data_IF_756400808987
#
_entry.id   IF_756400808987
#
_cell.length_a   1.000
_cell.length_b   1.000
_cell.length_c   1.000
_cell.angle_alpha   90.00
_cell.angle_beta   90.00
_cell.angle_gamma   90.00
#
_symmetry.space_group_name_H-M   'P 1'
#
loop_
_entity.id
_entity.type
_entity.pdbx_description
1 polymer ?
#
# COMPACT_ATOMS: atom_id res chain seq x y z
N UNK A 1 -30.23 9.39 17.57
CA UNK A 1 -29.00 9.86 18.28
C UNK A 1 -28.87 8.01 17.61
N UNK A 2 -27.86 8.08 17.02
CA UNK A 2 -27.56 6.67 16.41
C UNK A 2 -26.67 5.90 18.13
N UNK A 3 -27.44 4.61 18.27
CA UNK A 3 -27.08 3.64 19.07
C UNK A 3 -25.57 3.25 18.84
N UNK A 4 -25.01 3.38 17.58
CA UNK A 4 -23.92 2.55 16.88
C UNK A 4 -23.02 4.18 18.14
N UNK A 5 -22.99 4.79 18.62
CA UNK A 5 -22.27 5.10 19.38
C UNK A 5 -22.27 5.04 21.06
N UNK A 6 -22.71 3.76 20.96
CA UNK A 6 -22.63 3.30 22.18
C UNK A 6 -21.66 3.30 23.35
N UNK A 7 -20.67 2.47 22.24
CA UNK A 7 -19.19 2.35 23.19
C UNK A 7 -18.02 3.02 22.78
N UNK A 8 -17.31 3.77 23.23
CA UNK A 8 -16.16 4.53 22.53
C UNK A 8 -14.71 3.57 22.00
N UNK A 9 -14.98 3.39 20.68
CA UNK A 9 -14.41 2.45 19.94
C UNK A 9 -12.42 2.99 20.57
N UNK A 10 -11.76 2.55 21.59
CA UNK A 10 -10.71 2.50 21.81
C UNK A 10 -9.72 2.19 20.62
N UNK A 11 -9.21 2.94 19.57
CA UNK A 11 -8.40 2.20 18.87
C UNK A 11 -6.89 1.79 19.59
N UNK A 12 -6.18 0.85 19.51
CA UNK A 12 -5.07 0.58 19.99
C UNK A 12 -4.28 1.75 19.76
N UNK A 13 -3.17 2.42 20.29
CA UNK A 13 -2.27 3.55 20.24
C UNK A 13 -1.63 3.07 18.37
N UNK A 14 -1.36 2.08 18.34
CA UNK A 14 -0.55 1.78 16.94
C UNK A 14 -1.00 1.87 15.85
N UNK A 15 -2.79 1.48 15.93
CA UNK A 15 -3.20 1.08 15.09
C UNK A 15 -3.50 3.01 14.81
N UNK A 16 -3.48 4.04 15.58
CA UNK A 16 -3.35 5.29 14.92
C UNK A 16 -2.55 6.07 14.16
N UNK A 17 -0.92 5.21 14.96
CA UNK A 17 -0.21 5.85 14.40
C UNK A 17 0.12 5.24 12.61
N UNK A 18 -0.29 3.79 12.57
CA UNK A 18 -0.69 2.88 11.87
C UNK A 18 -0.91 4.15 10.56
N UNK A 19 -2.54 4.55 10.57
CA UNK A 19 -3.25 5.41 10.05
C UNK A 19 -2.43 6.39 9.84
N UNK A 20 -1.89 7.21 10.94
CA UNK A 20 -0.48 8.57 10.45
C UNK A 20 0.10 8.20 9.33
N UNK A 21 0.91 7.27 9.68
CA UNK A 21 2.17 7.13 8.58
C UNK A 21 1.11 6.92 7.20
N UNK A 22 0.42 5.87 7.06
CA UNK A 22 -0.30 6.04 5.68
C UNK A 22 -1.05 7.09 5.04
N UNK A 23 -1.28 7.86 6.18
CA UNK A 23 -2.25 9.20 5.31
C UNK A 23 -0.52 10.21 5.01
N UNK A 24 0.31 10.12 5.37
CA UNK A 24 1.50 10.75 5.19
C UNK A 24 1.99 9.86 3.91
N UNK A 25 2.03 8.80 3.65
CA UNK A 25 2.30 8.19 2.31
C UNK A 25 1.32 8.84 1.33
N UNK A 26 0.19 8.39 1.41
CA UNK A 26 -1.23 8.37 0.56
C UNK A 26 -0.53 10.74 0.16
N UNK A 27 -0.77 11.05 0.85
CA UNK A 27 -0.12 12.30 0.79
C UNK A 27 1.30 12.92 -0.16
N UNK A 28 2.00 11.98 -0.11
CA UNK A 28 3.20 11.68 -0.68
C UNK A 28 4.20 12.74 0.04
N UNK A 29 3.86 12.38 1.47
CA UNK A 29 5.31 13.35 2.18
C UNK A 29 6.44 12.33 1.89
N UNK A 30 6.31 11.01 1.68
CA UNK A 30 7.55 9.99 1.01
C UNK A 30 7.11 9.33 0.09
N UNK A 31 8.00 9.58 -1.14
CA UNK A 31 7.29 9.00 -2.24
C UNK A 31 7.71 7.42 -2.56
N UNK A 32 7.22 6.68 -3.09
CA UNK A 32 8.03 5.09 -3.71
C UNK A 32 9.34 4.68 -3.33
N UNK A 33 9.58 4.11 -2.63
CA UNK A 33 10.72 3.90 -2.46
C UNK A 33 11.73 4.62 -1.87
N UNK A 34 11.42 5.66 -0.93
CA UNK A 34 12.27 6.32 0.17
C UNK A 34 12.41 6.23 1.42
N UNK A 35 12.75 6.46 1.86
CA UNK A 35 13.03 5.65 3.29
C UNK A 35 11.98 6.62 4.47
N UNK A 36 11.39 6.12 5.04
CA UNK A 36 10.24 6.72 6.13
C UNK A 36 11.83 7.10 7.19
N UNK A 37 10.77 7.78 8.21
CA UNK A 37 12.25 8.38 9.73
C UNK A 37 12.11 7.09 10.16
N UNK A 38 13.13 7.16 11.04
CA UNK A 38 13.32 5.57 11.88
C UNK A 38 12.28 5.85 12.74
N UNK A 39 12.32 4.85 13.25
CA UNK A 39 11.52 4.55 14.68
C UNK A 39 11.47 5.27 15.89
N UNK A 40 12.43 5.66 16.35
CA UNK A 40 13.02 6.86 17.15
C UNK A 40 12.62 8.18 16.84
N UNK A 41 12.76 8.17 15.41
CA UNK A 41 12.52 9.90 15.04
C UNK A 41 10.37 9.94 15.02
N UNK A 42 10.03 8.87 14.26
CA UNK A 42 8.85 8.88 14.55
C UNK A 42 7.87 8.55 15.75
N UNK A 43 8.87 8.33 17.16
CA UNK A 43 8.42 7.83 18.06
C UNK A 43 8.57 9.21 18.44
N UNK A 44 9.51 10.12 18.36
CA UNK A 44 9.40 11.37 19.17
C UNK A 44 8.61 12.59 18.14
N UNK A 45 8.18 12.21 16.90
CA UNK A 45 7.09 12.67 16.50
C UNK A 45 6.41 12.70 16.70
N UNK A 46 5.16 11.59 17.22
CA UNK A 46 4.27 11.38 17.55
C UNK A 46 3.75 11.18 19.09
N UNK A 47 4.79 11.38 19.99
CA UNK A 47 5.23 11.06 21.21
C UNK A 47 4.66 10.07 21.64
N UNK A 48 5.27 8.87 21.29
CA UNK A 48 4.73 7.43 21.79
C UNK A 48 5.85 6.54 21.77
N UNK A 49 5.90 5.54 22.18
CA UNK A 49 6.82 4.52 22.56
C UNK A 49 7.39 4.40 21.10
N UNK A 50 8.79 3.84 21.33
CA UNK A 50 9.50 3.33 20.32
C UNK A 50 8.49 2.24 19.62
N UNK A 51 8.22 0.88 20.88
CA UNK A 51 7.43 0.17 20.71
C UNK A 51 5.92 -0.02 20.07
N UNK A 52 5.52 1.41 20.11
CA UNK A 52 4.07 1.67 19.39
C UNK A 52 4.41 1.81 18.15
N UNK A 53 5.47 2.25 17.73
CA UNK A 53 5.84 2.78 16.06
C UNK A 53 6.25 1.41 15.49
N UNK A 54 7.35 0.97 16.24
CA UNK A 54 7.39 -0.60 15.76
C UNK A 54 5.92 -1.10 15.39
N UNK A 55 4.93 -1.52 16.25
CA UNK A 55 4.00 -2.64 16.06
C UNK A 55 3.38 -1.81 14.88
N UNK A 56 3.00 -0.46 14.60
CA UNK A 56 2.42 0.09 13.25
C UNK A 56 3.29 -0.36 12.15
N UNK A 57 4.56 -0.39 12.25
CA UNK A 57 5.39 -0.47 10.80
C UNK A 57 5.59 -1.82 10.87
N UNK A 58 5.30 -2.72 11.60
CA UNK A 58 4.89 -4.55 11.22
C UNK A 58 3.64 -4.62 10.64
N UNK A 59 2.97 -3.76 11.18
CA UNK A 59 1.56 -3.84 10.28
C UNK A 59 1.74 -3.70 8.76
N UNK A 60 1.78 -2.53 8.81
CA UNK A 60 2.28 -1.67 7.22
C UNK A 60 3.12 -2.71 6.60
N UNK A 61 4.37 -3.34 7.09
CA UNK A 61 5.29 -4.45 6.61
C UNK A 61 4.50 -5.36 5.75
N UNK A 62 3.73 -6.02 7.02
CA UNK A 62 2.51 -7.07 6.74
C UNK A 62 1.48 -6.74 5.10
N UNK A 63 1.10 -5.73 5.13
CA UNK A 63 0.19 -4.91 4.46
C UNK A 63 1.04 -4.84 3.20
N UNK A 64 2.40 -4.87 2.85
CA UNK A 64 3.43 -4.68 2.01
C UNK A 64 3.03 -2.96 1.53
N UNK A 65 2.83 -1.91 2.72
CA UNK A 65 3.18 -0.39 2.42
C UNK A 65 4.31 -0.47 2.32
N UNK A 66 5.07 -0.70 3.33
CA UNK A 66 6.54 -0.50 3.25
C UNK A 66 7.45 -1.59 3.81
N UNK A 67 8.48 -1.59 3.41
CA UNK A 67 9.74 -2.46 3.52
C UNK A 67 10.58 -2.42 4.39
N UNK A 68 11.30 -3.58 4.98
CA UNK A 68 12.40 -3.25 5.90
C UNK A 68 13.77 -3.61 5.31
N UNK A 69 14.62 -3.14 5.21
CA UNK A 69 15.80 -3.50 4.68
C UNK A 69 16.99 -3.45 5.70
N UNK A 70 17.25 -4.52 6.23
CA UNK A 70 17.59 -4.90 7.80
C UNK A 70 19.34 -3.85 7.53
N UNK A 71 19.40 -2.55 8.61
CA UNK A 71 21.28 -2.01 7.98
C UNK A 71 20.96 -1.14 7.76
N UNK A 72 19.26 -1.02 6.77
CA UNK A 72 19.17 0.37 6.22
C UNK A 72 18.15 1.39 6.56
N UNK A 73 17.05 0.72 7.14
CA UNK A 73 15.93 1.56 7.25
C UNK A 73 14.53 0.81 6.62
N UNK A 74 14.02 1.67 6.91
CA UNK A 74 12.29 0.93 6.45
C UNK A 74 12.09 2.11 5.66
N UNK A 75 11.82 1.67 4.07
CA UNK A 75 11.43 2.30 2.47
C UNK A 75 10.02 2.25 2.31
N UNK A 76 9.24 3.34 1.66
CA UNK A 76 7.88 2.96 1.26
C UNK A 76 8.21 2.01 0.36
N UNK A 77 6.82 1.14 0.17
CA UNK A 77 6.45 -0.14 -0.82
C UNK A 77 6.88 0.09 -2.63
N UNK A 78 7.80 0.22 -3.32
CA UNK A 78 7.70 0.77 -4.61
C UNK A 78 6.92 -0.49 -5.72
N UNK A 79 6.54 -0.11 -7.02
CA UNK A 79 5.55 -0.83 -8.03
C UNK A 79 6.60 -2.46 -8.11
N UNK A 80 7.90 -2.48 -7.58
CA UNK A 80 8.22 -3.53 -8.49
C UNK A 80 7.98 -4.61 -7.12
N UNK A 81 8.10 -3.98 -6.25
CA UNK A 81 8.13 -5.21 -4.69
C UNK A 81 6.71 -5.51 -4.66
N UNK A 82 5.82 -5.42 -5.09
CA UNK A 82 4.67 -6.04 -5.23
C UNK A 82 3.39 -6.27 -5.81
N UNK A 83 3.20 -7.70 -6.04
CA UNK A 83 2.28 -8.09 -6.75
C UNK A 83 0.50 -7.88 -6.10
N UNK A 84 0.81 -7.52 -4.54
CA UNK A 84 -0.33 -6.99 -4.05
C UNK A 84 -0.72 -6.00 -3.60
N UNK A 85 0.10 -4.62 -3.76
CA UNK A 85 -0.03 -3.73 -3.22
C UNK A 85 -0.85 -2.72 -4.42
N UNK A 86 -0.71 -3.15 -5.82
CA UNK A 86 -1.64 -2.44 -7.08
C UNK A 86 -2.84 -2.29 -6.70
N UNK A 87 -4.00 -2.89 -6.06
CA UNK A 87 -5.31 -2.66 -5.62
C UNK A 87 -5.58 -1.65 -4.20
N UNK A 88 -4.71 -1.41 -3.88
CA UNK A 88 -4.09 -0.79 -2.63
C UNK A 88 -4.30 0.98 -3.22
N UNK A 89 -3.65 1.06 -4.48
CA UNK A 89 -3.01 2.56 -4.55
C UNK A 89 -4.27 3.01 -5.87
N UNK A 90 -4.78 1.79 -6.59
CA UNK A 90 -6.13 2.10 -7.30
C UNK A 90 -7.49 2.16 -6.26
N UNK A 91 -8.05 3.38 -5.91
CA UNK A 91 -8.88 3.46 -5.53
C UNK A 91 -10.00 3.45 -6.42
N UNK A 92 -10.54 2.30 -6.91
CA UNK A 92 -11.40 2.56 -7.31
C UNK A 92 -13.03 2.51 -6.70
N UNK A 93 -13.64 3.71 -6.61
CA UNK A 93 -15.00 3.69 -5.93
C UNK A 93 -16.13 2.94 -6.77
N UNK A 94 -17.05 2.11 -6.49
CA UNK A 94 -18.62 2.32 -6.80
C UNK A 94 -19.15 3.83 -6.94
N UNK A 95 -19.88 3.46 -8.00
CA UNK A 95 -21.65 4.43 -7.64
C UNK A 95 -22.07 4.01 -6.54
N UNK A 96 -22.44 2.95 -6.03
CA UNK A 96 -22.86 3.04 -4.53
C UNK A 96 -21.83 3.51 -3.18
N UNK A 97 -20.67 4.12 -3.83
CA UNK A 97 -20.05 4.65 -2.42
C UNK A 97 -18.87 3.59 -1.80
N UNK A 98 -19.50 2.14 -2.45
CA UNK A 98 -18.38 1.13 -1.70
C UNK A 98 -17.09 0.74 -2.76
N UNK A 99 -16.22 0.52 -1.20
CA UNK A 99 -14.51 0.77 -1.99
C UNK A 99 -14.31 -0.74 -2.86
N UNK A 100 -14.28 -1.32 -3.71
CA UNK A 100 -13.52 -2.20 -4.42
C UNK A 100 -12.62 -2.38 -4.81
N UNK A 101 -11.92 -3.56 -4.52
CA UNK A 101 -10.66 -3.73 -5.40
C UNK A 101 -10.60 -4.83 -6.34
N UNK A 102 -10.07 -3.98 -7.55
CA UNK A 102 -10.13 -4.77 -8.63
C UNK A 102 -9.94 -6.53 -8.11
N UNK A 103 -10.05 -7.62 -9.16
CA UNK A 103 -9.56 -8.45 -8.61
C UNK A 103 -9.99 -8.91 -9.76
N UNK A 104 -8.73 -9.69 -10.96
CA UNK A 104 -8.14 -10.58 -12.08
C UNK A 104 -8.54 -12.12 -11.86
N UNK A 105 -9.55 -12.02 -12.95
CA UNK A 105 -9.38 -13.84 -13.02
C UNK A 105 -8.48 -14.10 -14.06
N UNK A 106 -7.84 -15.08 -14.80
CA UNK A 106 -7.79 -15.81 -15.99
C UNK A 106 -8.28 -16.44 -16.65
N UNK A 107 -9.27 -16.10 -17.34
CA UNK A 107 -10.20 -16.65 -18.34
C UNK A 107 -9.32 -17.60 -19.49
N UNK A 108 -8.52 -17.17 -20.23
CA UNK A 108 -7.62 -18.00 -21.14
C UNK A 108 -6.33 -17.73 -21.41
N UNK A 109 -5.43 -18.13 -22.05
CA UNK A 109 -4.41 -18.40 -22.25
C UNK A 109 -4.07 -18.91 -23.53
N UNK A 110 -3.54 -18.25 -24.57
CA UNK A 110 -3.32 -19.02 -26.11
C UNK A 110 -1.98 -18.18 -26.13
N UNK A 111 -1.08 -19.19 -26.76
CA UNK A 111 0.19 -18.56 -27.13
C UNK A 111 -0.26 -18.64 -28.57
N UNK A 112 -0.36 -17.19 -29.58
CA UNK A 112 -0.17 -17.14 -31.21
C UNK A 112 0.69 -16.25 -31.63
N UNK A 113 0.80 -16.06 -32.92
CA UNK A 113 1.81 -15.60 -33.41
C UNK A 113 0.95 -13.93 -33.48
N UNK A 114 2.01 -12.90 -33.35
CA UNK A 114 1.78 -11.74 -33.45
C UNK A 114 0.71 -11.41 -34.53
N UNK A 115 -0.44 -11.00 -34.84
CA UNK A 115 -0.60 -9.90 -36.31
C UNK A 115 -0.14 -8.75 -36.52
N UNK A 116 0.05 -8.76 -38.09
CA UNK A 116 0.47 -7.19 -38.34
C UNK A 116 0.63 -6.01 -37.81
N UNK A 117 -0.58 -5.64 -37.11
CA UNK A 117 -1.06 -4.63 -36.28
C UNK A 117 -0.69 -5.04 -35.08
N UNK A 118 -0.80 -6.05 -33.77
CA UNK A 118 -0.23 -6.77 -32.92
C UNK A 118 0.63 -6.13 -32.55
N UNK A 119 1.85 -6.86 -33.97
CA UNK A 119 3.34 -6.56 -33.79
C UNK A 119 3.92 -5.05 -34.29
N UNK A 120 3.18 -3.86 -34.85
CA UNK A 120 3.49 -2.86 -35.14
C UNK A 120 3.43 -2.18 -33.68
N UNK A 121 2.30 -2.44 -33.06
CA UNK A 121 1.46 -1.56 -32.14
C UNK A 121 2.62 -1.79 -30.57
N UNK A 122 2.93 -3.57 -30.43
CA UNK A 122 4.06 -3.88 -29.12
C UNK A 122 5.39 -3.54 -30.02
N UNK A 123 6.08 -3.12 -31.44
CA UNK A 123 7.42 -3.11 -31.39
C UNK A 123 7.51 -4.90 -31.65
N UNK A 124 6.94 -5.50 -31.95
CA UNK A 124 7.17 -7.35 -31.86
C UNK A 124 7.51 -7.53 -33.91
N UNK A 125 7.92 -8.82 -33.31
CA UNK A 125 8.16 -8.69 -35.17
C UNK A 125 6.82 -10.11 -35.41
N UNK A 126 6.46 -9.65 -36.64
CA UNK A 126 5.35 -10.41 -37.05
C UNK A 126 5.38 -12.22 -37.42
N UNK A 127 4.91 -12.76 -37.12
CA UNK A 127 4.72 -14.15 -37.10
C UNK A 127 4.92 -15.13 -36.03
#
# INVERSE_FOLDING_TARGET
MPAAATAPSFQPLWRQIRTLIVSDIEAAAWKPGEAIPSELELAARFRVSQGTVRRAIDALADENLVVRRQGKGTFVATHTEEKVSLPRFLRIRRDDGVDEYPGSRLIDVRRGKAGIEAARLLELKAG
#
